data_IF_863928838348
#
_entry.id   IF_863928838348
#
_cell.length_a   1.000
_cell.length_b   1.000
_cell.length_c   1.000
_cell.angle_alpha   90.00
_cell.angle_beta   90.00
_cell.angle_gamma   90.00
#
_symmetry.space_group_name_H-M   'P 1'
#
loop_
_entity.id
_entity.type
_entity.pdbx_description
1 polymer ?
#
# COMPACT_ATOMS: atom_id res chain seq x y z
N UNK A 1 -2.84 -13.88 20.80
CA UNK A 1 -1.85 -12.59 21.00
C UNK A 1 -1.76 -11.80 19.58
N UNK A 2 -2.63 -10.77 19.45
CA UNK A 2 -2.75 -9.60 18.37
C UNK A 2 -1.34 -9.78 18.35
N UNK A 3 -1.11 -9.84 17.27
CA UNK A 3 0.22 -9.86 16.40
C UNK A 3 0.80 -8.13 16.81
N UNK A 4 1.97 -7.98 17.45
CA UNK A 4 2.62 -6.71 18.03
C UNK A 4 3.25 -6.07 16.58
N UNK A 5 3.94 -6.93 16.11
CA UNK A 5 3.84 -6.64 14.43
C UNK A 5 2.68 -5.56 13.96
N UNK A 6 1.46 -6.14 13.84
CA UNK A 6 0.16 -5.16 12.90
C UNK A 6 0.16 -4.24 13.62
N UNK A 7 -0.01 -4.06 15.36
CA UNK A 7 -0.15 -3.15 15.58
C UNK A 7 1.15 -1.67 15.68
N UNK A 8 2.50 -2.34 15.63
CA UNK A 8 3.24 -1.48 15.27
C UNK A 8 3.26 -1.49 13.80
N UNK A 9 2.59 -2.06 12.73
CA UNK A 9 2.72 -1.27 11.25
C UNK A 9 1.50 -0.70 10.91
N UNK A 10 0.47 -0.69 12.03
CA UNK A 10 -0.84 0.27 11.80
C UNK A 10 -0.06 1.59 12.25
N UNK A 11 0.74 1.42 13.04
CA UNK A 11 1.03 2.62 14.05
C UNK A 11 1.83 3.61 12.29
N UNK A 12 2.51 3.07 12.20
CA UNK A 12 3.40 3.40 11.00
C UNK A 12 2.56 3.71 10.08
N UNK A 13 1.85 3.13 9.45
CA UNK A 13 0.66 3.57 8.18
C UNK A 13 0.32 4.86 8.29
N UNK A 14 -0.12 4.61 9.99
CA UNK A 14 -1.12 5.87 10.37
C UNK A 14 -0.33 7.13 10.18
N UNK A 15 0.99 7.65 10.53
CA UNK A 15 1.92 8.21 10.52
C UNK A 15 2.19 8.67 9.20
N UNK A 16 2.80 8.08 8.41
CA UNK A 16 2.59 8.04 6.70
C UNK A 16 1.86 8.58 6.13
N UNK A 17 0.40 7.53 6.44
CA UNK A 17 -0.84 8.24 5.86
C UNK A 17 -1.21 9.67 6.54
N UNK A 18 -0.59 9.79 7.38
CA UNK A 18 -1.33 11.18 8.09
C UNK A 18 -2.62 10.52 8.94
N UNK A 19 -3.14 11.89 9.63
CA UNK A 19 -4.34 11.96 9.90
C UNK A 19 -5.50 12.67 8.82
N UNK A 20 -6.65 12.10 9.03
CA UNK A 20 -7.88 12.39 8.31
C UNK A 20 -7.91 13.49 8.77
N UNK A 21 -8.74 14.57 7.98
CA UNK A 21 -8.66 16.01 8.97
C UNK A 21 -10.70 15.90 9.54
N UNK A 22 -11.20 14.96 9.66
CA UNK A 22 -11.88 14.84 10.25
C UNK A 22 -11.89 12.92 10.80
N UNK A 23 -12.30 12.27 11.71
CA UNK A 23 -12.29 11.18 12.46
C UNK A 23 -10.93 10.49 12.30
N UNK A 24 -11.29 8.53 12.78
CA UNK A 24 -10.44 7.66 13.23
C UNK A 24 -9.99 7.31 11.62
N UNK A 25 -8.64 6.86 10.99
CA UNK A 25 -8.73 6.64 10.02
C UNK A 25 -8.84 4.57 10.51
N UNK A 26 -9.81 4.25 9.93
CA UNK A 26 -9.77 2.62 10.45
C UNK A 26 -9.37 1.73 9.47
N UNK A 27 -8.23 1.59 9.73
CA UNK A 27 -6.72 0.75 8.93
C UNK A 27 -7.35 -0.77 9.08
N UNK A 28 -7.80 -1.67 8.31
CA UNK A 28 -7.84 -3.15 8.70
C UNK A 28 -6.93 -3.98 7.40
N UNK A 29 -6.09 -5.00 7.97
CA UNK A 29 -5.52 -5.91 6.97
C UNK A 29 -5.75 -5.90 5.62
N UNK A 30 -7.41 -5.87 5.43
CA UNK A 30 -7.81 -5.77 3.81
C UNK A 30 -7.88 -4.43 3.39
N UNK A 31 -7.70 -3.51 3.94
CA UNK A 31 -7.35 -2.26 3.66
C UNK A 31 -6.07 -2.39 2.67
N UNK A 32 -6.56 -1.79 1.43
CA UNK A 32 -6.10 -1.46 0.03
C UNK A 32 -5.33 0.03 -0.01
N UNK A 33 -4.26 -0.02 -0.49
CA UNK A 33 -3.03 0.70 -0.12
C UNK A 33 -3.73 2.34 -2.14
N UNK A 34 -3.88 1.63 -3.15
CA UNK A 34 -3.92 1.93 -4.16
C UNK A 34 -5.63 2.94 -3.49
N UNK A 35 -6.53 1.51 -3.79
CA UNK A 35 -8.10 1.63 -3.64
C UNK A 35 -9.14 2.30 -2.61
N UNK A 36 -8.77 2.29 -1.33
CA UNK A 36 -9.29 2.69 -0.15
C UNK A 36 -8.27 3.94 0.70
N UNK A 37 -6.69 4.05 0.46
CA UNK A 37 -6.11 4.84 0.54
C UNK A 37 -5.86 6.05 0.29
N UNK A 38 -5.73 5.73 -0.82
CA UNK A 38 -5.66 6.16 -2.21
C UNK A 38 -4.20 6.68 -2.51
N UNK A 39 -3.28 6.03 -2.38
CA UNK A 39 -1.62 5.72 -2.03
C UNK A 39 -1.81 5.34 -3.91
N UNK A 40 -1.05 6.43 -4.68
CA UNK A 40 -0.91 6.03 -5.93
C UNK A 40 0.76 6.27 -6.44
N UNK A 41 1.20 5.17 -7.51
CA UNK A 41 2.69 5.86 -8.13
C UNK A 41 3.72 5.69 -7.08
N UNK A 42 3.97 7.24 -6.98
CA UNK A 42 4.94 8.09 -6.85
C UNK A 42 4.98 7.81 -4.90
N UNK A 43 3.75 8.51 -4.37
CA UNK A 43 3.40 8.56 -2.81
C UNK A 43 3.48 6.69 -2.25
N UNK A 44 3.19 5.64 -3.32
CA UNK A 44 3.05 4.65 -3.36
C UNK A 44 4.78 3.72 -2.98
N UNK A 45 5.35 4.46 -4.09
CA UNK A 45 7.02 3.70 -4.24
C UNK A 45 7.66 4.42 -2.80
N UNK A 46 7.27 5.64 -2.10
CA UNK A 46 8.11 6.52 -1.27
C UNK A 46 7.21 5.62 0.16
N UNK A 47 6.11 5.39 0.09
CA UNK A 47 5.68 4.48 1.44
C UNK A 47 6.20 3.04 1.27
N UNK A 48 6.51 2.05 -0.17
CA UNK A 48 6.75 1.05 0.21
C UNK A 48 7.99 1.15 0.71
N UNK A 49 9.18 2.03 0.24
CA UNK A 49 10.43 2.21 0.25
C UNK A 49 10.39 2.61 2.03
N UNK A 50 10.01 3.40 2.47
CA UNK A 50 10.05 3.76 4.27
C UNK A 50 9.25 3.14 4.99
N UNK A 51 8.41 2.06 4.24
CA UNK A 51 8.01 0.68 4.85
C UNK A 51 9.47 -0.33 5.55
N UNK A 52 9.96 -0.73 4.12
CA UNK A 52 11.18 -1.57 4.37
C UNK A 52 12.06 -1.06 4.91
N UNK A 53 12.51 0.57 5.07
CA UNK A 53 13.54 0.93 5.64
C UNK A 53 13.17 0.51 7.14
N UNK A 54 11.73 1.01 7.73
CA UNK A 54 11.22 1.12 9.08
C UNK A 54 11.30 -0.30 9.32
N UNK A 55 10.87 -1.01 9.35
CA UNK A 55 10.66 -2.61 9.43
C UNK A 55 11.97 -3.36 9.39
N UNK A 56 13.05 -2.90 8.50
CA UNK A 56 14.03 -3.93 8.01
C UNK A 56 14.01 -4.63 7.24
N UNK A 57 12.90 -4.85 6.36
CA UNK A 57 12.23 -5.91 5.40
C UNK A 57 13.36 -6.04 3.93
N UNK A 58 13.63 -7.20 3.46
CA UNK A 58 14.24 -7.26 2.77
C UNK A 58 13.12 -7.16 1.46
N UNK A 59 13.20 -5.87 0.81
CA UNK A 59 11.69 -5.63 -0.75
C UNK A 59 12.94 -5.79 -1.81
N UNK A 60 14.19 -6.56 -1.73
CA UNK A 60 14.60 -6.74 -3.01
C UNK A 60 13.78 -7.25 -3.96
N UNK A 61 12.87 -6.93 -5.42
CA UNK A 61 12.49 -7.44 -6.25
C UNK A 61 10.97 -7.21 -6.11
N UNK A 62 10.67 -6.23 -4.93
CA UNK A 62 9.37 -5.88 -4.97
C UNK A 62 8.83 -5.48 -6.30
N UNK A 63 7.56 -6.36 -6.81
CA UNK A 63 6.75 -5.96 -7.98
C UNK A 63 5.82 -4.76 -8.01
N UNK A 64 6.66 -3.88 -8.07
CA UNK A 64 6.09 -2.66 -7.97
C UNK A 64 5.24 -2.28 -9.13
N UNK A 65 5.22 -2.43 -10.59
CA UNK A 65 4.46 -2.33 -11.51
C UNK A 65 3.27 -3.18 -11.45
N UNK A 66 2.97 -4.34 -10.23
CA UNK A 66 2.01 -5.21 -10.47
C UNK A 66 0.83 -4.62 -9.39
N UNK A 67 1.54 -3.75 -8.42
CA UNK A 67 0.39 -3.10 -7.39
C UNK A 67 0.16 -1.84 -7.93
N UNK A 68 0.93 -1.06 -8.57
CA UNK A 68 0.96 0.28 -8.85
C UNK A 68 0.71 0.75 -10.11
N UNK A 69 0.18 1.42 -10.57
CA UNK A 69 0.14 2.43 -11.94
C UNK A 69 1.38 2.25 -12.62
N UNK A 70 1.56 2.31 -13.96
CA UNK A 70 2.37 3.21 -14.83
C UNK A 70 2.06 4.68 -14.34
N UNK A 71 3.00 5.87 -13.54
CA UNK A 71 2.56 7.32 -13.23
C UNK A 71 2.77 8.01 -14.89
N UNK A 72 1.03 8.60 -14.88
CA UNK A 72 1.53 9.66 -16.48
C UNK A 72 -0.01 9.82 -16.66
N UNK A 73 -1.15 9.45 -15.57
CA UNK A 73 -2.37 9.38 -16.26
C UNK A 73 -3.29 10.07 -14.72
N UNK A 74 -2.89 10.06 -13.57
CA UNK A 74 -3.41 10.31 -12.18
C UNK A 74 -2.99 11.71 -12.19
N UNK A 75 -1.86 11.95 -12.36
CA UNK A 75 -0.99 13.78 -11.80
C UNK A 75 -1.21 14.68 -12.25
N UNK A 76 -1.82 14.25 -14.03
CA UNK A 76 -2.51 15.47 -14.71
C UNK A 76 -3.82 15.85 -14.22
N UNK A 77 -4.36 14.82 -14.08
CA UNK A 77 -5.86 14.65 -13.36
C UNK A 77 -6.23 15.81 -11.99
N UNK A 78 -5.22 15.43 -11.77
CA UNK A 78 -5.21 16.13 -10.18
C UNK A 78 -4.57 18.38 -10.16
N UNK A 79 -3.73 18.55 -11.03
CA UNK A 79 -3.73 19.71 -11.67
C UNK A 79 -5.00 20.43 -12.44
N UNK A 80 -5.72 19.76 -13.46
CA UNK A 80 -6.55 20.14 -14.59
C UNK A 80 -7.95 19.35 -13.46
N UNK A 81 -8.70 20.55 -13.23
CA UNK A 81 -10.22 19.85 -12.75
C UNK A 81 -11.33 19.72 -13.68
N UNK A 82 -10.10 18.83 -14.60
CA UNK A 82 -11.33 17.92 -15.69
C UNK A 82 -11.78 16.71 -15.03
N UNK A 83 -13.02 16.42 -15.13
CA UNK A 83 -13.55 14.54 -15.18
C UNK A 83 -13.10 14.13 -16.14
N UNK A 84 -11.91 13.68 -16.13
CA UNK A 84 -11.24 12.31 -17.35
C UNK A 84 -12.05 11.15 -16.67
N UNK A 85 -12.67 10.97 -17.48
CA UNK A 85 -13.45 9.49 -17.73
C UNK A 85 -12.59 8.48 -17.07
N UNK A 86 -12.66 7.75 -15.54
CA UNK A 86 -11.69 7.11 -14.81
C UNK A 86 -11.48 6.16 -16.06
N UNK A 87 -10.20 5.97 -17.07
CA UNK A 87 -10.23 4.92 -17.82
C UNK A 87 -9.95 3.58 -16.96
N UNK A 88 -10.86 2.75 -16.82
CA UNK A 88 -10.52 1.62 -15.73
C UNK A 88 -9.15 1.21 -15.83
N UNK A 89 -8.40 1.43 -14.74
CA UNK A 89 -7.09 0.60 -14.60
C UNK A 89 -6.81 -0.51 -14.89
N UNK A 90 -5.92 -1.48 -16.17
CA UNK A 90 -6.08 -2.64 -15.68
C UNK A 90 -6.13 -3.20 -14.33
N UNK A 91 -7.43 -4.70 -14.07
CA UNK A 91 -7.32 -5.09 -13.36
C UNK A 91 -5.91 -5.83 -12.20
N UNK A 92 -5.25 -5.23 -11.56
CA UNK A 92 -3.99 -4.97 -10.64
C UNK A 92 -4.22 -5.42 -9.40
N UNK A 93 -3.27 -6.75 -8.91
CA UNK A 93 -3.70 -6.64 -7.76
C UNK A 93 -3.82 -5.66 -6.48
N UNK A 94 -4.52 -5.98 -5.92
CA UNK A 94 -4.62 -5.06 -4.59
C UNK A 94 -3.52 -5.22 -4.05
N UNK A 95 -2.77 -4.55 -3.56
CA UNK A 95 -1.95 -4.36 -2.49
C UNK A 95 -2.86 -4.27 -0.92
N UNK A 96 -2.62 -4.68 -0.09
CA UNK A 96 -3.29 -4.93 1.10
C UNK A 96 -2.57 -4.46 2.36
N UNK A 97 -2.78 -3.75 3.16
CA UNK A 97 -2.11 -3.58 4.37
C UNK A 97 -1.58 -4.95 5.28
N UNK A 98 -2.51 -5.91 5.34
CA UNK A 98 -2.12 -7.35 5.85
C UNK A 98 -0.82 -7.85 4.82
N UNK A 99 -1.06 -7.77 3.76
CA UNK A 99 0.19 -7.87 2.91
C UNK A 99 1.76 -7.38 3.42
N UNK A 100 1.60 -6.30 3.47
CA UNK A 100 2.85 -6.12 4.15
C UNK A 100 3.09 -6.16 5.59
N UNK A 101 2.04 -6.27 6.53
CA UNK A 101 1.96 -6.75 7.52
C UNK A 101 2.85 -8.22 7.83
N UNK A 102 2.28 -9.03 6.97
CA UNK A 102 2.79 -10.50 6.65
C UNK A 102 4.29 -10.34 6.24
N UNK A 103 4.70 -9.25 5.34
CA UNK A 103 6.20 -9.30 4.49
C UNK A 103 7.02 -8.49 5.87
N UNK A 104 6.37 -8.07 6.85
CA UNK A 104 7.22 -7.50 7.80
C UNK A 104 7.95 -8.30 9.38
N UNK A 105 6.24 -9.46 9.15
CA UNK A 105 6.60 -10.36 9.73
C UNK A 105 7.45 -11.97 9.45
N UNK A 106 7.79 -11.58 8.29
CA UNK A 106 8.97 -12.63 7.15
C UNK A 106 10.32 -12.04 7.65
N UNK A 107 10.30 -10.46 7.36
CA UNK A 107 11.19 -10.00 7.37
C UNK A 107 11.62 -9.90 5.66
N UNK A 108 10.66 -10.28 5.08
CA UNK A 108 11.21 -10.53 3.40
C UNK A 108 10.36 -10.08 2.96
N UNK A 109 9.99 -9.69 1.23
CA UNK A 109 8.65 -9.37 0.53
C UNK A 109 9.01 -10.95 -0.45
N UNK A 110 8.13 -11.54 -0.47
CA UNK A 110 7.81 -13.01 -1.20
C UNK A 110 6.28 -12.83 -1.60
N UNK A 111 6.44 -12.34 -2.90
CA UNK A 111 4.79 -12.16 -3.98
C UNK A 111 4.47 -13.27 -4.12
N UNK A 112 4.86 -14.42 -4.24
CA UNK A 112 3.93 -15.67 -4.00
C UNK A 112 3.51 -15.94 -3.01
N UNK A 113 4.59 -15.63 -2.25
CA UNK A 113 4.25 -16.62 -0.54
C UNK A 113 2.72 -15.46 0.15
N UNK A 114 3.28 -14.39 0.18
CA UNK A 114 2.32 -13.70 0.78
C UNK A 114 0.82 -13.33 0.28
N UNK A 115 0.65 -13.13 -1.51
CA UNK A 115 -0.68 -13.00 -1.89
C UNK A 115 -1.16 -14.36 -1.81
N UNK A 116 -0.40 -15.41 -1.61
CA UNK A 116 -1.23 -16.93 -1.56
C UNK A 116 -1.67 -16.48 0.49
N UNK A 117 -0.67 -16.36 1.03
CA UNK A 117 -1.41 -15.94 2.40
C UNK A 117 -2.53 -14.99 2.46
N UNK A 118 -2.58 -14.05 1.37
CA UNK A 118 -3.92 -13.17 1.31
C UNK A 118 -5.09 -13.71 0.72
N UNK A 119 -4.99 -14.68 0.32
CA UNK A 119 -6.34 -15.38 -0.40
C UNK A 119 -6.84 -16.38 0.72
N UNK A 120 -6.67 -16.79 1.53
CA UNK A 120 -7.23 -17.38 3.29
C UNK A 120 -8.38 -16.03 4.03
#
# INVERSE_FOLDING_TARGET
>A
MKDDTWERFEAFARKELGRPLFGKLNLQPETRLEEDLGVTGLDGVEFIDNWAKTFNVDAEGFPYRRYFGPEGQELLSSLIGLFVKRLRPPKRHPLTLGMLAEATRRGKWDTDAIEAAARK
#
